data_IF_781320136084
#
_entry.id   IF_781320136084
#
_cell.length_a   1.000
_cell.length_b   1.000
_cell.length_c   1.000
_cell.angle_alpha   90.00
_cell.angle_beta   90.00
_cell.angle_gamma   90.00
#
_symmetry.space_group_name_H-M   'P 1'
#
loop_
_entity.id
_entity.type
_entity.pdbx_description
1 polymer ?
#
# COMPACT_ATOMS: atom_id res chain seq x y z
N UNK A 1 3.13 20.43 2.97
CA UNK A 1 4.46 21.01 3.59
C UNK A 1 5.70 19.89 3.00
N UNK A 2 6.86 20.58 2.44
CA UNK A 2 7.65 19.60 1.62
C UNK A 2 8.78 19.44 2.79
N UNK A 3 9.57 18.48 2.50
CA UNK A 3 10.78 17.59 3.61
C UNK A 3 11.82 18.74 3.29
N UNK A 4 11.61 19.26 2.20
CA UNK A 4 12.68 19.86 1.89
C UNK A 4 12.75 21.31 2.08
N UNK A 5 11.51 21.99 2.41
CA UNK A 5 11.68 23.30 3.30
C UNK A 5 12.22 23.23 4.79
N UNK A 6 12.15 22.14 5.24
CA UNK A 6 11.83 22.24 6.68
C UNK A 6 13.48 22.35 7.28
N UNK A 7 13.68 22.83 8.61
CA UNK A 7 14.64 23.38 9.57
C UNK A 7 14.98 21.86 10.02
N UNK A 8 16.12 21.85 10.57
CA UNK A 8 16.54 20.89 11.24
C UNK A 8 15.52 20.41 12.56
N UNK A 9 15.24 21.20 13.33
CA UNK A 9 14.27 20.87 14.62
C UNK A 9 12.93 20.41 14.22
N UNK A 10 12.19 20.75 12.64
CA UNK A 10 11.57 20.43 12.41
C UNK A 10 11.81 18.98 11.58
N UNK A 11 12.74 18.94 10.85
CA UNK A 11 13.00 17.25 11.02
C UNK A 11 13.32 16.34 11.52
N UNK A 12 13.85 16.67 12.53
CA UNK A 12 13.88 16.23 14.16
C UNK A 12 12.31 15.70 14.55
N UNK A 13 11.43 16.36 14.81
CA UNK A 13 9.83 16.38 15.46
C UNK A 13 9.41 15.34 14.22
N UNK A 14 9.76 15.71 12.67
CA UNK A 14 8.81 14.77 11.62
C UNK A 14 9.52 12.99 12.02
N UNK A 15 10.93 13.07 11.93
CA UNK A 15 11.69 11.59 12.09
C UNK A 15 10.84 11.03 13.14
N UNK A 16 10.75 11.49 14.77
CA UNK A 16 10.32 10.95 15.67
C UNK A 16 8.70 10.93 15.50
N UNK A 17 8.19 11.34 14.73
CA UNK A 17 6.60 10.99 14.31
C UNK A 17 6.43 9.85 13.51
N UNK A 18 7.45 10.16 12.31
CA UNK A 18 7.41 8.72 11.66
C UNK A 18 7.81 7.36 12.44
N UNK A 19 8.92 7.36 13.19
CA UNK A 19 9.37 6.40 14.05
C UNK A 19 8.06 5.66 15.27
N UNK A 20 7.35 6.62 15.51
CA UNK A 20 6.16 5.89 16.23
C UNK A 20 5.12 5.32 15.28
N UNK A 21 4.92 6.34 14.03
CA UNK A 21 4.10 5.70 12.99
C UNK A 21 4.23 4.44 12.47
N UNK A 22 5.82 4.09 12.38
CA UNK A 22 6.12 2.58 11.78
C UNK A 22 6.30 1.60 13.14
N UNK A 23 6.24 1.90 14.19
CA UNK A 23 6.30 0.93 15.22
C UNK A 23 4.24 0.20 15.35
N UNK A 24 3.78 1.71 15.43
CA UNK A 24 2.03 1.37 15.44
C UNK A 24 2.05 0.47 14.15
N UNK A 25 2.72 1.07 12.83
CA UNK A 25 2.35 -0.25 11.60
C UNK A 25 2.66 -1.92 12.24
N UNK A 26 4.33 -1.67 12.51
CA UNK A 26 5.14 -3.22 13.29
C UNK A 26 4.02 -3.82 13.95
N UNK A 27 3.34 -3.19 15.00
CA UNK A 27 1.72 -3.68 15.85
C UNK A 27 0.92 -4.41 15.28
N UNK A 28 0.51 -4.13 14.15
CA UNK A 28 -0.47 -4.37 13.16
C UNK A 28 -0.47 -6.03 12.52
N UNK A 29 0.91 -6.57 12.62
CA UNK A 29 1.27 -7.61 12.21
C UNK A 29 1.01 -7.81 10.89
N UNK A 30 1.22 -6.77 9.68
CA UNK A 30 0.44 -7.51 8.38
C UNK A 30 1.14 -7.66 7.49
N UNK A 31 0.36 -8.72 6.86
CA UNK A 31 0.69 -10.08 5.69
C UNK A 31 0.17 -9.14 4.54
N UNK A 32 0.81 -8.34 3.67
CA UNK A 32 0.62 -7.41 2.79
C UNK A 32 1.70 -7.54 1.75
N UNK A 33 1.09 -7.89 0.55
CA UNK A 33 1.66 -8.00 -0.83
C UNK A 33 2.01 -6.95 -1.90
N UNK A 34 2.78 -6.50 -2.41
CA UNK A 34 2.52 -5.49 -3.15
C UNK A 34 3.56 -5.61 -4.67
N UNK A 35 4.13 -7.40 -4.29
CA UNK A 35 5.09 -7.58 -5.62
C UNK A 35 4.71 -8.14 -6.28
N UNK A 36 3.27 -8.33 -6.84
CA UNK A 36 2.20 -9.14 -7.74
C UNK A 36 2.50 -8.30 -9.23
N UNK A 37 3.19 -9.12 -9.85
CA UNK A 37 3.35 -8.30 -11.45
C UNK A 37 2.23 -8.96 -12.61
N UNK A 38 0.81 -9.28 -11.65
CA UNK A 38 -0.02 -10.51 -12.34
C UNK A 38 -1.24 -9.66 -12.11
N UNK A 39 -2.60 -9.60 -12.72
CA UNK A 39 -3.63 -9.76 -12.48
C UNK A 39 -4.58 -9.52 -11.53
N UNK A 40 -5.13 -9.12 -10.83
CA UNK A 40 -5.93 -9.25 -10.06
C UNK A 40 -7.20 -10.89 -10.24
N UNK A 41 -7.88 -11.18 -9.48
CA UNK A 41 -8.98 -12.50 -9.89
C UNK A 41 -10.03 -12.01 -10.29
N UNK A 42 -10.15 -10.76 -9.98
CA UNK A 42 -11.78 -10.25 -10.57
C UNK A 42 -11.59 -9.86 -12.34
N UNK A 43 -10.13 -9.40 -12.48
CA UNK A 43 -9.59 -9.10 -13.71
C UNK A 43 -9.53 -10.29 -14.86
N UNK A 44 -9.30 -11.38 -14.20
CA UNK A 44 -9.06 -12.69 -15.03
C UNK A 44 -10.86 -13.38 -15.21
N UNK A 45 -12.04 -13.36 -14.26
CA UNK A 45 -13.25 -13.38 -14.23
C UNK A 45 -14.17 -12.91 -15.14
N UNK A 46 -13.87 -11.81 -15.97
CA UNK A 46 -14.50 -10.88 -16.77
C UNK A 46 -14.78 -11.03 -18.26
N UNK A 47 -14.17 -12.61 -18.44
CA UNK A 47 -14.48 -13.13 -19.87
C UNK A 47 -14.72 -14.46 -19.59
N UNK A 48 -14.76 -14.98 -18.15
CA UNK A 48 -15.61 -16.25 -17.70
C UNK A 48 -17.07 -16.59 -18.18
N UNK A 49 -17.85 -15.34 -17.76
CA UNK A 49 -19.34 -15.36 -18.36
C UNK A 49 -19.70 -15.49 -19.54
N UNK A 50 -18.70 -15.38 -20.64
CA UNK A 50 -18.83 -15.71 -22.41
C UNK A 50 -19.37 -17.64 -22.40
N UNK A 51 -18.66 -18.12 -21.52
CA UNK A 51 -18.46 -19.56 -21.91
C UNK A 51 -19.40 -20.14 -21.57
N UNK A 52 -20.74 -19.04 -21.01
CA UNK A 52 -22.04 -19.61 -20.32
C UNK A 52 -23.00 -19.41 -21.19
N UNK A 53 -22.83 -18.38 -22.13
CA UNK A 53 -23.63 -18.27 -23.54
C UNK A 53 -23.70 -18.73 -24.39
N UNK A 54 -25.25 -19.06 -24.71
CA UNK A 54 -25.45 -20.31 -25.83
C UNK A 54 -25.34 -19.24 -27.01
N UNK A 55 -24.55 -20.59 -27.99
CA UNK A 55 -23.94 -20.18 -29.05
C UNK A 55 -25.19 -19.93 -30.44
#
# INVERSE_FOLDING_TARGET
MSYLSLGRDELGAQHDLQRRNYAELQAKNLRLDLTRGKPAPAQLDLSNGLLGLPG
#
